data_IF_602908979992
#
_entry.id   IF_602908979992
#
_cell.length_a   1.000
_cell.length_b   1.000
_cell.length_c   1.000
_cell.angle_alpha   90.00
_cell.angle_beta   90.00
_cell.angle_gamma   90.00
#
_symmetry.space_group_name_H-M   'P 1'
#
loop_
_entity.id
_entity.type
_entity.pdbx_description
1 polymer ?
#
# COMPACT_ATOMS: atom_id res chain seq x y z
N UNK A 1 18.56 -41.76 -36.61
CA UNK A 1 17.23 -40.68 -36.98
C UNK A 1 17.20 -40.88 -35.42
N UNK A 2 17.24 -39.65 -34.53
CA UNK A 2 16.80 -39.32 -33.82
C UNK A 2 16.92 -37.92 -33.26
N UNK A 3 16.10 -37.37 -33.57
CA UNK A 3 15.67 -35.65 -33.70
C UNK A 3 15.74 -34.88 -32.44
N UNK A 4 16.86 -34.33 -31.47
CA UNK A 4 16.88 -33.51 -30.37
C UNK A 4 15.85 -32.65 -30.99
N UNK A 5 15.20 -31.86 -29.63
CA UNK A 5 14.09 -30.86 -30.04
C UNK A 5 14.61 -29.96 -29.11
N UNK A 6 15.69 -29.18 -29.58
CA UNK A 6 15.89 -27.93 -28.99
C UNK A 6 14.58 -27.37 -28.27
N UNK A 7 14.26 -27.06 -27.12
CA UNK A 7 13.27 -26.37 -26.32
C UNK A 7 13.57 -24.86 -26.29
N UNK A 8 13.51 -24.38 -27.35
CA UNK A 8 13.76 -22.52 -27.37
C UNK A 8 12.92 -22.04 -26.41
N UNK A 9 13.12 -21.49 -25.77
CA UNK A 9 11.88 -20.87 -24.87
C UNK A 9 12.78 -19.84 -24.14
N UNK A 10 12.74 -18.77 -25.26
CA UNK A 10 12.91 -17.34 -24.99
C UNK A 10 12.09 -17.14 -23.90
N UNK A 11 12.44 -16.63 -22.76
CA UNK A 11 11.60 -16.17 -21.45
C UNK A 11 12.56 -15.18 -21.44
N UNK A 12 11.73 -14.18 -21.90
CA UNK A 12 12.02 -12.93 -21.07
C UNK A 12 11.61 -12.75 -19.64
N UNK A 13 12.44 -12.90 -18.69
CA UNK A 13 12.54 -12.75 -17.21
C UNK A 13 11.18 -11.78 -17.32
N UNK A 14 9.75 -11.73 -16.93
CA UNK A 14 9.11 -10.44 -16.86
C UNK A 14 9.64 -10.42 -15.07
N UNK A 15 10.60 -9.35 -15.25
CA UNK A 15 10.84 -8.78 -13.75
C UNK A 15 9.26 -8.70 -12.91
N UNK A 16 9.09 -9.42 -11.94
CA UNK A 16 8.18 -9.50 -10.85
C UNK A 16 8.73 -9.17 -9.69
N UNK A 17 7.59 -7.65 -9.57
CA UNK A 17 8.38 -7.03 -7.67
C UNK A 17 7.23 -7.59 -7.09
N UNK A 18 7.38 -7.99 -5.41
CA UNK A 18 6.26 -8.46 -4.26
C UNK A 18 6.12 -6.57 -4.15
N UNK A 19 4.29 -6.18 -4.04
CA UNK A 19 4.05 -5.81 -3.33
C UNK A 19 2.85 -5.51 -1.92
N UNK A 20 3.42 -5.79 -0.88
CA UNK A 20 2.55 -5.36 -0.14
C UNK A 20 1.49 -4.00 0.49
N UNK A 21 0.35 -4.50 0.28
CA UNK A 21 -1.12 -3.77 0.33
C UNK A 21 -1.45 -3.91 1.75
N UNK A 22 -2.09 -2.77 1.97
CA UNK A 22 -2.35 -2.50 3.76
C UNK A 22 -3.75 -1.98 3.50
N UNK A 23 -4.25 -0.73 2.22
CA UNK A 23 -5.48 -0.14 2.52
C UNK A 23 -6.22 -0.24 1.32
N UNK A 24 -6.31 0.62 0.80
CA UNK A 24 -7.32 0.52 -0.04
C UNK A 24 -7.51 -0.24 -1.57
N UNK A 25 -6.49 -0.57 -1.85
CA UNK A 25 -5.88 -1.93 -2.78
C UNK A 25 -6.61 -3.38 -2.80
N UNK A 26 -6.90 -3.34 -1.32
CA UNK A 26 -7.20 -4.94 -0.48
C UNK A 26 -8.26 -5.10 -0.79
N UNK A 27 -8.44 -6.18 -1.15
CA UNK A 27 -9.99 -7.28 -1.29
C UNK A 27 -11.42 -6.33 -0.73
N UNK A 28 -12.13 -6.32 -1.47
CA UNK A 28 -13.48 -5.65 -0.72
C UNK A 28 -13.22 -3.59 -0.62
N UNK A 29 -12.04 -2.92 -0.75
CA UNK A 29 -11.98 -1.91 -0.83
C UNK A 29 -12.06 -1.48 -1.76
N UNK A 30 -12.13 0.58 -1.99
CA UNK A 30 -12.33 0.87 -3.42
C UNK A 30 -11.74 0.83 -4.07
N UNK A 31 -10.55 0.59 -4.37
CA UNK A 31 -9.38 1.01 -5.41
C UNK A 31 -9.26 -0.62 -5.76
N UNK A 32 -9.63 -1.67 -5.26
CA UNK A 32 -9.45 -2.95 -5.95
C UNK A 32 -9.96 -2.79 -6.92
N UNK A 33 -10.41 -2.50 -7.65
CA UNK A 33 -10.42 -2.51 -8.78
C UNK A 33 -9.82 -2.22 -9.87
N UNK A 34 -8.44 -1.84 -9.69
CA UNK A 34 -7.55 -1.77 -10.35
C UNK A 34 -6.80 -2.60 -10.28
N UNK A 35 -6.31 -3.87 -8.98
CA UNK A 35 -5.86 -4.80 -8.67
C UNK A 35 -6.48 -6.03 -9.28
N UNK A 36 -8.01 -5.96 -9.48
CA UNK A 36 -8.70 -6.86 -10.56
C UNK A 36 -8.70 -6.62 -12.10
N UNK A 37 -8.70 -5.25 -12.02
CA UNK A 37 -8.14 -5.32 -13.89
C UNK A 37 -6.52 -5.87 -14.00
N UNK A 38 -5.97 -5.54 -13.09
CA UNK A 38 -4.11 -6.28 -13.26
C UNK A 38 -4.19 -7.56 -12.99
N UNK A 39 -5.14 -8.54 -12.56
CA UNK A 39 -5.35 -9.66 -12.53
C UNK A 39 -5.59 -10.46 -13.71
N UNK A 40 -6.50 -9.83 -13.94
CA UNK A 40 -7.17 -9.78 -15.35
C UNK A 40 -6.48 -9.54 -16.69
N UNK A 41 -5.50 -8.79 -16.72
CA UNK A 41 -4.04 -8.80 -17.48
C UNK A 41 -3.24 -9.80 -17.52
N UNK A 42 -3.05 -10.36 -16.07
CA UNK A 42 -1.82 -11.18 -15.86
C UNK A 42 -0.83 -10.75 -15.36
N UNK A 43 -1.17 -9.03 -14.85
CA UNK A 43 0.02 -8.19 -14.57
C UNK A 43 -0.12 -8.08 -12.97
N UNK A 44 -0.83 -8.70 -11.99
CA UNK A 44 -0.99 -9.19 -10.68
C UNK A 44 -1.53 -10.67 -10.22
N UNK A 45 -0.85 -10.97 -9.48
CA UNK A 45 -1.67 -12.20 -9.04
C UNK A 45 -1.28 -12.24 -7.09
N UNK A 46 -2.35 -12.69 -6.47
CA UNK A 46 -2.38 -12.68 -5.15
C UNK A 46 -1.70 -13.60 -4.16
N UNK A 47 -0.41 -13.42 -3.93
CA UNK A 47 0.16 -14.50 -2.87
C UNK A 47 -0.15 -14.70 -1.87
N UNK A 48 -1.07 -13.94 -1.02
CA UNK A 48 -1.27 -14.23 0.53
C UNK A 48 -1.93 -13.00 1.17
N UNK A 49 -2.10 -13.34 2.56
CA UNK A 49 -2.47 -12.50 3.51
C UNK A 49 -1.21 -12.59 4.45
N UNK A 50 -0.26 -11.36 4.67
CA UNK A 50 0.86 -11.56 5.56
C UNK A 50 0.72 -10.14 6.46
N UNK A 51 2.03 -10.34 7.32
CA UNK A 51 1.64 -8.98 8.13
C UNK A 51 3.48 -8.50 8.58
N UNK A 52 3.29 -7.47 8.61
CA UNK A 52 4.62 -6.50 8.82
C UNK A 52 5.32 -7.47 9.79
N UNK A 53 7.07 -7.50 9.66
CA UNK A 53 7.63 -7.96 10.98
C UNK A 53 7.68 -6.56 11.92
N UNK A 54 8.38 -5.53 11.21
CA UNK A 54 8.19 -4.34 12.32
C UNK A 54 6.55 -3.55 12.69
N UNK A 55 6.88 -2.74 13.86
CA UNK A 55 5.38 -2.26 13.83
C UNK A 55 5.35 -0.81 13.26
N UNK A 56 4.62 -0.28 12.40
CA UNK A 56 4.38 0.95 11.81
C UNK A 56 3.00 1.73 12.22
N UNK A 57 2.93 2.76 11.79
CA UNK A 57 2.27 3.71 11.87
C UNK A 57 0.77 3.50 10.91
N UNK A 58 0.18 2.66 11.02
CA UNK A 58 -1.02 2.73 10.29
C UNK A 58 -2.29 3.44 10.77
N UNK A 59 -2.44 4.73 9.92
CA UNK A 59 -3.92 5.60 10.34
C UNK A 59 -4.48 5.92 9.22
N UNK A 60 -5.85 6.91 9.16
CA UNK A 60 -6.62 7.62 8.74
C UNK A 60 -6.66 9.11 8.92
N UNK A 61 -5.98 8.96 7.23
CA UNK A 61 -5.75 10.94 7.15
C UNK A 61 -6.87 11.42 6.67
N UNK A 62 -7.38 12.88 5.60
CA UNK A 62 -8.40 13.24 5.55
C UNK A 62 -9.20 12.29 4.24
N UNK A 63 -10.75 12.23 4.27
CA UNK A 63 -11.38 11.32 3.62
C UNK A 63 -11.34 10.14 4.56
N UNK A 64 -10.97 9.81 5.21
CA UNK A 64 -10.64 8.44 5.93
C UNK A 64 -9.24 7.83 4.77
N UNK A 65 -8.45 7.97 3.99
CA UNK A 65 -7.88 7.67 3.28
C UNK A 65 -6.74 6.97 4.18
N UNK A 66 -6.00 5.62 4.48
CA UNK A 66 -4.70 4.81 4.60
C UNK A 66 -3.98 5.29 4.49
N UNK A 67 -3.00 5.67 5.48
CA UNK A 67 -1.76 6.18 5.65
C UNK A 67 -0.94 4.95 6.41
N UNK A 68 0.11 4.21 5.89
CA UNK A 68 1.42 3.59 6.78
C UNK A 68 2.74 4.84 6.67
N UNK A 69 2.73 5.15 7.66
CA UNK A 69 4.16 5.78 8.24
C UNK A 69 5.34 5.32 8.22
N UNK A 70 6.38 5.93 7.55
CA UNK A 70 7.57 5.01 7.88
C UNK A 70 8.48 5.84 9.06
N UNK A 71 8.15 5.11 9.96
CA UNK A 71 7.76 5.36 11.76
C UNK A 71 8.27 3.86 12.14
N UNK A 72 9.07 3.25 11.88
CA UNK A 72 9.39 2.00 12.10
C UNK A 72 9.38 1.50 14.23
N UNK A 73 8.44 1.38 14.56
CA UNK A 73 8.85 0.75 16.22
C UNK A 73 8.39 2.32 16.78
N UNK A 74 7.55 3.01 16.59
CA UNK A 74 6.91 3.91 16.54
C UNK A 74 6.01 3.70 18.22
N UNK A 75 6.07 4.06 19.30
CA UNK A 75 4.98 4.23 20.48
C UNK A 75 3.70 3.89 19.39
N UNK A 76 2.71 3.16 19.83
CA UNK A 76 1.34 3.19 19.74
C UNK A 76 1.06 2.51 18.02
N UNK A 77 2.41 2.44 17.43
CA UNK A 77 2.41 1.77 16.52
C UNK A 77 1.93 -0.17 16.78
N UNK A 78 1.81 -0.83 15.64
CA UNK A 78 0.77 -2.24 15.19
C UNK A 78 1.90 -2.76 14.09
N UNK A 79 1.89 -4.10 14.27
CA UNK A 79 1.82 -5.08 12.78
C UNK A 79 1.02 -5.19 11.99
N UNK A 80 1.42 -4.54 10.63
CA UNK A 80 0.20 -4.12 9.72
C UNK A 80 -0.38 -5.39 9.01
N UNK A 81 -1.26 -5.77 8.96
CA UNK A 81 -1.83 -7.12 8.03
C UNK A 81 -2.44 -6.15 7.20
N UNK A 82 -1.79 -7.42 6.05
CA UNK A 82 -2.57 -6.51 4.64
C UNK A 82 -2.23 -8.07 3.81
N UNK A 83 -2.66 -7.12 2.57
CA UNK A 83 -2.35 -8.49 1.14
C UNK A 83 -0.97 -8.25 0.36
N UNK A 84 -0.33 -9.41 0.16
CA UNK A 84 0.46 -9.50 -0.49
C UNK A 84 0.18 -10.14 -2.59
N UNK A 85 0.91 -8.68 -3.22
CA UNK A 85 0.57 -8.99 -4.71
C UNK A 85 2.01 -9.05 -5.27
N UNK A 86 2.25 -10.26 -6.24
CA UNK A 86 3.30 -10.44 -7.09
C UNK A 86 2.86 -9.42 -8.73
N UNK A 87 3.30 -8.59 -8.82
CA UNK A 87 3.37 -7.81 -9.93
C UNK A 87 4.41 -7.63 -11.34
N UNK A 88 3.71 -7.26 -12.15
CA UNK A 88 4.73 -7.09 -13.46
C UNK A 88 5.17 -6.08 -13.17
N UNK A 89 6.61 -5.28 -14.61
CA UNK A 89 6.76 -4.11 -14.37
C UNK A 89 5.68 -3.15 -14.69
N UNK A 90 4.26 -3.50 -15.79
CA UNK A 90 3.55 -2.55 -16.19
C UNK A 90 2.80 -2.38 -15.01
N UNK A 91 2.48 -3.37 -14.79
CA UNK A 91 1.22 -3.22 -13.38
C UNK A 91 2.02 -2.62 -12.02
N UNK A 92 3.23 -2.38 -12.04
CA UNK A 92 3.71 -1.92 -10.95
C UNK A 92 3.45 -0.07 -11.46
N UNK A 93 3.81 0.07 -12.86
CA UNK A 93 3.75 1.71 -13.26
C UNK A 93 2.42 2.22 -12.95
N UNK A 94 1.61 0.83 -12.99
CA UNK A 94 0.17 2.01 -12.67
C UNK A 94 -0.40 1.69 -11.45
N UNK A 95 0.62 1.35 -10.25
CA UNK A 95 0.05 1.14 -9.04
C UNK A 95 0.86 2.24 -8.60
N UNK A 96 2.12 2.76 -9.16
CA UNK A 96 2.84 4.17 -8.58
C UNK A 96 2.11 5.68 -9.36
N UNK A 97 1.52 5.02 -10.72
CA UNK A 97 0.66 6.19 -10.75
C UNK A 97 -0.55 6.84 -10.14
N UNK A 98 -1.25 5.37 -9.85
CA UNK A 98 -2.67 5.55 -9.06
C UNK A 98 -2.05 6.45 -7.30
N UNK A 99 -0.52 5.54 -6.96
CA UNK A 99 -0.36 6.19 -5.51
C UNK A 99 0.36 7.67 -5.47
N UNK A 100 0.68 7.70 -7.01
CA UNK A 100 1.09 9.29 -6.75
C UNK A 100 2.61 9.47 -6.57
N UNK A 101 3.67 8.28 -6.90
CA UNK A 101 4.75 8.26 -6.14
C UNK A 101 5.77 10.01 -6.82
N UNK A 102 5.66 10.14 -8.26
CA UNK A 102 6.06 11.20 -9.15
C UNK A 102 5.36 12.54 -8.48
N UNK A 103 4.08 12.75 -7.32
CA UNK A 103 3.48 13.75 -6.83
C UNK A 103 3.95 14.02 -5.64
N UNK A 104 4.57 13.23 -4.76
CA UNK A 104 4.93 13.08 -3.25
C UNK A 104 3.63 12.55 -2.66
N UNK A 105 2.93 11.86 -3.20
CA UNK A 105 1.82 11.41 -2.51
C UNK A 105 2.19 10.62 -1.48
N UNK A 106 2.38 9.37 -1.90
CA UNK A 106 2.89 8.30 -1.13
C UNK A 106 4.51 7.98 -2.16
N UNK A 107 5.45 7.57 -1.13
CA UNK A 107 6.93 7.17 -1.48
C UNK A 107 6.82 5.30 -1.87
N UNK A 108 7.08 4.31 -2.86
CA UNK A 108 7.33 3.19 -2.51
C UNK A 108 8.87 2.63 -2.11
N UNK A 109 8.91 2.14 -0.80
CA UNK A 109 10.23 1.59 0.31
C UNK A 109 9.85 0.54 0.71
N UNK A 110 11.49 -0.11 0.78
CA UNK A 110 10.92 -1.57 1.37
C UNK A 110 10.66 -1.57 2.65
N UNK A 111 10.05 -3.66 2.77
CA UNK A 111 9.36 -3.52 3.87
C UNK A 111 9.74 -5.02 4.40
N UNK A 112 9.95 -5.46 5.32
CA UNK A 112 9.52 -7.21 5.71
C UNK A 112 8.55 -7.79 6.09
N UNK A 113 7.37 -8.55 6.01
CA UNK A 113 6.65 -8.99 6.24
C UNK A 113 7.30 -10.84 6.30
N UNK A 114 5.87 -11.27 7.26
CA UNK A 114 5.57 -12.43 7.27
C UNK A 114 4.53 -12.89 6.78
N UNK A 115 4.30 -14.72 6.64
CA UNK A 115 2.97 -15.25 6.55
C UNK A 115 2.08 -15.04 7.47
N UNK A 116 0.71 -14.69 7.63
CA UNK A 116 0.04 -14.89 9.37
C UNK A 116 -0.11 -16.55 9.60
N UNK A 117 -0.27 -17.19 9.13
CA UNK A 117 -0.82 -18.87 8.89
C UNK A 117 0.55 -19.41 9.49
N UNK A 118 1.98 -19.01 9.48
CA UNK A 118 3.23 -19.75 9.51
C UNK A 118 3.45 -19.97 8.26
N UNK A 119 4.66 -20.80 8.41
CA UNK A 119 4.87 -21.53 6.86
C UNK A 119 6.48 -20.77 6.32
N UNK A 120 6.75 -20.20 5.84
CA UNK A 120 8.04 -18.99 5.88
C UNK A 120 8.69 -18.07 6.56
N UNK A 121 9.86 -17.81 6.67
CA UNK A 121 10.80 -16.71 6.89
C UNK A 121 10.15 -15.56 6.52
N UNK A 122 10.34 -14.60 7.26
CA UNK A 122 10.39 -12.76 7.02
C UNK A 122 11.20 -12.76 5.65
N UNK A 123 10.87 -12.00 4.78
CA UNK A 123 11.41 -11.35 3.70
C UNK A 123 10.66 -10.12 3.15
N UNK A 124 11.98 -9.39 2.43
CA UNK A 124 11.99 -7.90 1.81
C UNK A 124 10.73 -7.93 0.86
N UNK A 125 9.88 -6.85 0.87
CA UNK A 125 9.47 -6.95 -0.27
C UNK A 125 9.27 -5.18 -0.58
N UNK A 126 7.93 -4.13 -1.23
CA UNK A 126 7.74 -2.82 -0.94
C UNK A 126 6.51 -2.90 -0.67
N UNK A 127 6.77 -1.45 -0.28
CA UNK A 127 4.72 -1.04 -0.18
C UNK A 127 5.08 0.20 -0.13
N UNK A 128 3.51 1.08 -0.50
CA UNK A 128 3.52 2.85 -0.63
C UNK A 128 3.46 3.17 0.93
N UNK A 129 4.87 4.07 1.43
CA UNK A 129 4.29 4.92 2.63
C UNK A 129 4.14 6.01 2.19
N UNK A 130 3.25 6.96 3.19
CA UNK A 130 3.01 8.22 2.99
C UNK A 130 3.99 9.01 2.90
N UNK A 131 4.12 9.91 2.19
CA UNK A 131 5.42 10.95 1.90
C UNK A 131 6.05 11.55 2.78
N UNK A 132 7.58 11.14 3.39
CA UNK A 132 7.89 11.64 4.51
C UNK A 132 7.95 13.03 5.03
N UNK A 133 7.47 14.21 3.70
CA UNK A 133 6.97 15.73 3.93
C UNK A 133 5.95 15.83 5.19
N UNK A 134 4.88 14.86 5.31
CA UNK A 134 3.61 15.06 5.92
C UNK A 134 3.80 13.67 6.68
N UNK A 135 4.32 12.80 6.99
CA UNK A 135 4.62 11.73 8.26
C UNK A 135 4.22 12.08 9.12
N UNK A 136 5.27 12.67 9.62
CA UNK A 136 5.35 13.30 10.91
C UNK A 136 3.75 13.74 11.95
N UNK A 137 3.75 14.62 10.95
CA UNK A 137 2.34 15.71 11.15
C UNK A 137 1.26 14.85 11.05
N UNK A 138 1.19 13.94 10.27
CA UNK A 138 -0.11 13.08 10.03
C UNK A 138 -0.16 12.12 11.35
N UNK A 139 1.36 11.54 12.00
CA UNK A 139 1.24 10.88 13.23
C UNK A 139 0.93 11.42 14.38
N UNK A 140 1.08 12.73 14.63
CA UNK A 140 1.10 13.62 15.43
C UNK A 140 -0.51 13.73 15.90
N UNK A 141 -1.00 14.06 14.58
CA UNK A 141 -3.17 14.25 14.02
C UNK A 141 -3.48 13.18 14.55
N UNK A 142 -2.77 11.71 14.40
CA UNK A 142 -3.80 10.74 14.71
C UNK A 142 -3.56 10.44 16.65
N UNK A 143 -2.78 11.00 17.44
CA UNK A 143 -2.82 11.44 18.59
C UNK A 143 -2.28 10.19 18.78
N UNK A 144 -0.61 9.90 18.07
CA UNK A 144 0.15 8.89 17.93
C UNK A 144 -0.33 7.42 18.05
N UNK A 145 -1.57 7.60 17.39
CA UNK A 145 -1.73 5.82 17.56
C UNK A 145 -2.59 5.65 16.09
N UNK A 146 -1.90 4.24 15.60
CA UNK A 146 -2.29 3.28 14.84
C UNK A 146 -2.99 2.22 14.75
N UNK A 147 -3.58 1.81 13.76
CA UNK A 147 -4.47 0.44 13.53
C UNK A 147 -3.30 -1.25 13.03
N UNK A 148 -4.02 -2.13 13.63
CA UNK A 148 -3.16 -3.07 12.86
C UNK A 148 -3.75 -3.67 11.61
N UNK A 149 -4.85 -3.03 11.00
CA UNK A 149 -5.10 -3.72 9.74
C UNK A 149 -6.25 -2.26 9.80
N UNK A 150 -6.32 -1.91 8.19
CA UNK A 150 -7.29 -0.99 7.86
C UNK A 150 -8.53 -1.88 7.28
N UNK A 151 -9.49 -2.46 8.17
CA UNK A 151 -10.90 -2.67 8.12
C UNK A 151 -11.75 -2.01 7.36
N UNK A 152 -13.61 -2.84 7.72
CA UNK A 152 -14.42 -1.55 7.12
C UNK A 152 -14.63 -1.14 8.56
N UNK A 153 -14.31 -1.03 9.71
CA UNK A 153 -14.62 -0.05 10.76
C UNK A 153 -13.43 1.42 10.60
N UNK A 154 -12.31 1.43 9.86
CA UNK A 154 -11.47 2.13 10.23
C UNK A 154 -12.12 2.95 8.45
N UNK A 155 -12.46 2.07 7.41
CA UNK A 155 -13.01 2.77 6.21
C UNK A 155 -14.32 3.50 6.02
N UNK A 156 -14.92 2.99 7.51
CA UNK A 156 -16.31 3.79 7.29
C UNK A 156 -16.38 5.53 7.05
N UNK A 157 -16.91 5.77 5.95
CA UNK A 157 -16.91 7.63 5.62
C UNK A 157 -15.59 7.35 4.63
N UNK A 158 -15.35 6.51 4.33
CA UNK A 158 -14.21 6.79 3.18
C UNK A 158 -14.55 7.82 1.84
N UNK A 159 -14.15 8.63 1.32
CA UNK A 159 -14.49 8.91 -0.02
C UNK A 159 -13.83 8.90 -1.09
N UNK A 160 -14.11 8.48 -1.89
CA UNK A 160 -13.47 8.43 -3.45
C UNK A 160 -12.82 9.56 -3.76
N UNK A 161 -11.55 9.23 -4.58
CA UNK A 161 -10.79 10.59 -4.93
C UNK A 161 -11.68 11.99 -5.97
N UNK A 162 -12.63 10.94 -6.84
CA UNK A 162 -13.51 11.66 -7.69
C UNK A 162 -14.63 12.51 -7.12
N UNK A 163 -14.71 11.83 -6.01
CA UNK A 163 -16.12 12.51 -5.18
C UNK A 163 -15.47 13.78 -3.65
N UNK A 164 -13.93 13.79 -3.66
CA UNK A 164 -13.27 14.79 -3.02
C UNK A 164 -13.85 16.38 -3.44
N UNK A 165 -13.73 17.21 -2.67
CA UNK A 165 -13.28 18.63 -3.08
C UNK A 165 -12.22 18.68 -4.03
N UNK A 166 -12.43 18.90 -4.90
CA UNK A 166 -11.66 19.55 -6.43
C UNK A 166 -10.87 20.70 -6.64
N UNK A 167 -11.14 21.64 -5.71
CA UNK A 167 -10.79 22.69 -5.42
C UNK A 167 -9.23 23.05 -4.72
N UNK A 168 -8.75 21.97 -4.24
CA UNK A 168 -7.83 21.84 -3.25
C UNK A 168 -7.11 20.30 -4.33
N UNK A 169 -5.81 20.43 -4.32
CA UNK A 169 -4.64 19.14 -4.47
C UNK A 169 -4.85 18.43 -3.31
N UNK A 170 -4.24 16.54 -3.80
CA UNK A 170 -4.11 16.10 -2.56
C UNK A 170 -3.27 16.56 -1.40
N UNK A 171 -1.81 17.33 -1.84
CA UNK A 171 -1.18 17.87 -0.86
C UNK A 171 -1.97 18.59 -0.24
N UNK A 172 -2.28 19.77 -0.58
CA UNK A 172 -2.97 20.96 -0.02
C UNK A 172 -3.90 20.28 1.50
N UNK A 173 -5.05 19.00 0.45
CA UNK A 173 -5.83 18.36 1.48
C UNK A 173 -5.52 17.86 3.09
N UNK A 174 -3.91 17.22 2.41
CA UNK A 174 -2.67 16.13 3.63
C UNK A 174 -2.53 17.88 4.76
N UNK A 175 -1.87 19.08 3.83
CA UNK A 175 -1.97 20.01 4.64
C UNK A 175 -2.58 20.55 5.94
N UNK A 176 -4.26 20.95 5.02
CA UNK A 176 -5.02 21.61 6.04
C UNK A 176 -5.42 20.27 6.76
N UNK A 177 -5.61 19.32 6.64
CA UNK A 177 -5.95 17.86 7.67
C UNK A 177 -4.99 17.95 8.93
N UNK A 178 -3.26 17.59 8.82
CA UNK A 178 -2.37 17.96 9.42
C UNK A 178 -2.05 19.51 10.47
N UNK A 179 -2.47 20.36 9.80
CA UNK A 179 -2.49 21.63 10.34
C UNK A 179 -3.97 21.77 11.49
N UNK A 180 -4.97 21.40 10.98
CA UNK A 180 -6.14 21.75 11.51
C UNK A 180 -5.94 21.25 13.13
N UNK A 181 -6.09 21.81 14.15
CA UNK A 181 -5.98 22.09 15.41
C UNK A 181 -7.06 20.66 15.97
N UNK A 182 -6.39 20.24 16.68
CA UNK A 182 -7.39 18.56 17.36
C UNK A 182 -8.21 18.92 18.43
N UNK A 183 -9.66 19.64 17.87
CA UNK A 183 -10.44 20.22 19.06
C UNK A 183 -10.67 19.05 19.72
N UNK A 184 -10.29 19.36 20.85
CA UNK A 184 -10.52 18.09 21.94
C UNK A 184 -11.83 18.24 22.88
#
# INVERSE_FOLDING_TARGET
MGIEVEINCNRTSKTTTLIFTYGTLKRGFSNHVLMQDLIKSGDAVLCGVYRTVEHYPLVCGPYRVPFLLNLPDAAGSHRVTGELYAVSAQGLSRLDELEGTSRGHYERLPIKVEPINGGDAAFGVEAYYGHRSYATEMWKRSGKRGYGVYGEKEAKGYVKRKDRPQNLNFLEQINVFVSSCSDN
#
